data_IF_448601444689
#
_entry.id   IF_448601444689
#
_cell.length_a   1.000
_cell.length_b   1.000
_cell.length_c   1.000
_cell.angle_alpha   90.00
_cell.angle_beta   90.00
_cell.angle_gamma   90.00
#
_symmetry.space_group_name_H-M   'P 1'
#
loop_
_entity.id
_entity.type
_entity.pdbx_description
1 polymer ?
#
# COMPACT_ATOMS: atom_id res chain seq x y z
N UNK A 1 -20.97 -24.28 -12.55
CA UNK A 1 -20.74 -25.16 -10.89
C UNK A 1 -20.44 -23.69 -9.95
N UNK A 2 -21.28 -23.14 -9.52
CA UNK A 2 -21.38 -21.70 -8.80
C UNK A 2 -20.93 -22.01 -6.93
N UNK A 3 -19.51 -21.44 -6.62
CA UNK A 3 -18.75 -21.78 -5.72
C UNK A 3 -19.75 -21.62 -4.30
N UNK A 4 -20.24 -21.75 -3.35
CA UNK A 4 -20.86 -21.37 -2.34
C UNK A 4 -20.25 -20.34 -1.21
N UNK A 5 -20.97 -19.21 -1.27
CA UNK A 5 -20.12 -18.12 -0.19
C UNK A 5 -19.19 -17.28 -0.96
N UNK A 6 -18.98 -17.03 -2.23
CA UNK A 6 -18.83 -16.33 -2.68
C UNK A 6 -19.41 -14.86 -2.88
N UNK A 7 -20.75 -15.00 -2.60
CA UNK A 7 -21.15 -13.37 -2.87
C UNK A 7 -21.90 -13.15 -1.93
N UNK A 8 -22.49 -14.54 -1.14
CA UNK A 8 -23.40 -14.61 0.36
C UNK A 8 -22.80 -14.77 1.58
N UNK A 9 -23.16 -14.10 2.50
CA UNK A 9 -22.22 -14.20 3.97
C UNK A 9 -22.69 -15.84 4.51
N UNK A 10 -21.22 -16.65 5.48
CA UNK A 10 -21.65 -17.74 5.65
C UNK A 10 -22.53 -17.64 7.03
N UNK A 11 -23.25 -18.56 7.19
CA UNK A 11 -23.61 -18.29 8.40
C UNK A 11 -23.57 -18.49 9.57
N UNK A 12 -22.37 -19.24 10.04
CA UNK A 12 -21.24 -19.57 11.07
C UNK A 12 -20.72 -18.49 11.66
N UNK A 13 -20.14 -17.42 10.77
CA UNK A 13 -19.08 -16.00 10.38
C UNK A 13 -19.84 -14.94 10.18
N UNK A 14 -20.51 -14.81 9.55
CA UNK A 14 -21.14 -13.41 8.78
C UNK A 14 -20.16 -13.21 7.80
N UNK A 15 -19.57 -14.04 7.17
CA UNK A 15 -18.74 -13.31 6.53
C UNK A 15 -18.66 -13.98 4.88
N UNK A 16 -18.37 -13.83 3.84
CA UNK A 16 -17.88 -14.26 2.58
C UNK A 16 -15.99 -15.27 2.69
N UNK A 17 -16.32 -16.13 1.81
CA UNK A 17 -14.86 -16.92 1.70
C UNK A 17 -13.99 -15.69 1.59
N UNK A 18 -13.82 -14.85 0.74
CA UNK A 18 -12.81 -13.58 -0.01
C UNK A 18 -12.71 -12.59 1.00
N UNK A 19 -13.11 -12.59 2.18
CA UNK A 19 -13.45 -11.56 2.87
C UNK A 19 -12.16 -12.37 4.02
N UNK A 20 -12.71 -13.44 4.49
CA UNK A 20 -11.55 -14.27 5.51
C UNK A 20 -10.30 -14.49 4.78
N UNK A 21 -9.98 -14.86 3.33
CA UNK A 21 -8.80 -15.01 2.47
C UNK A 21 -7.78 -13.62 3.07
N UNK A 22 -8.72 -12.31 2.30
CA UNK A 22 -7.88 -11.23 2.38
C UNK A 22 -7.31 -10.96 3.87
N UNK A 23 -8.01 -11.02 5.16
CA UNK A 23 -7.69 -11.28 6.50
C UNK A 23 -6.73 -11.65 6.76
N UNK A 24 -6.51 -13.42 6.33
CA UNK A 24 -5.59 -13.74 6.69
C UNK A 24 -4.19 -13.50 5.97
N UNK A 25 -4.65 -13.15 4.79
CA UNK A 25 -3.29 -12.45 3.81
C UNK A 25 -2.61 -11.41 4.60
N UNK A 26 -3.25 -10.72 4.94
CA UNK A 26 -3.25 -9.13 5.59
C UNK A 26 -1.93 -9.89 7.03
N UNK A 27 -2.92 -10.57 7.77
CA UNK A 27 -1.72 -11.18 8.65
C UNK A 27 -0.25 -11.37 8.71
N UNK A 28 -0.48 -12.40 7.51
CA UNK A 28 1.21 -12.72 7.30
C UNK A 28 1.72 -11.76 6.57
N UNK A 29 1.31 -10.54 5.81
CA UNK A 29 2.35 -9.15 5.73
C UNK A 29 2.54 -8.80 6.66
N UNK A 30 1.72 -8.60 7.88
CA UNK A 30 2.15 -8.03 9.06
C UNK A 30 3.13 -8.49 9.92
N UNK A 31 2.90 -9.74 9.73
CA UNK A 31 4.38 -10.70 10.25
C UNK A 31 5.70 -10.21 9.77
N UNK A 32 5.44 -10.31 7.77
CA UNK A 32 6.52 -10.16 7.14
C UNK A 32 7.26 -8.52 7.45
N UNK A 33 6.20 -7.46 7.22
CA UNK A 33 6.79 -6.01 8.06
C UNK A 33 7.19 -6.04 9.07
N UNK A 34 6.53 -6.80 10.03
CA UNK A 34 6.96 -6.50 11.77
C UNK A 34 8.37 -7.17 11.77
N UNK A 35 8.94 -8.03 11.13
CA UNK A 35 10.11 -9.24 11.23
C UNK A 35 11.09 -8.04 11.00
N UNK A 36 10.75 -7.43 9.40
CA UNK A 36 11.52 -6.13 8.71
C UNK A 36 11.75 -5.03 10.05
N UNK A 37 10.57 -4.61 10.59
CA UNK A 37 10.65 -3.67 11.32
C UNK A 37 11.39 -3.92 12.98
N UNK A 38 11.10 -5.06 13.65
CA UNK A 38 12.14 -5.78 14.60
C UNK A 38 13.85 -5.72 14.03
N UNK A 39 14.24 -6.24 12.49
CA UNK A 39 15.40 -5.93 11.97
C UNK A 39 15.72 -4.60 12.06
N UNK A 40 15.36 -3.41 11.58
CA UNK A 40 15.65 -2.50 11.84
C UNK A 40 15.58 -1.64 13.39
N UNK A 41 14.88 -1.70 13.93
CA UNK A 41 15.50 -1.43 15.57
C UNK A 41 16.65 -2.41 16.31
N UNK A 42 16.83 -3.49 15.86
CA UNK A 42 18.25 -4.43 16.33
C UNK A 42 19.29 -3.80 15.81
N UNK A 43 19.37 -3.63 14.07
CA UNK A 43 20.80 -2.44 13.45
C UNK A 43 20.87 -1.26 14.41
N UNK A 44 19.70 -0.03 15.02
CA UNK A 44 19.76 1.23 15.36
C UNK A 44 20.22 0.63 16.35
N UNK A 45 19.73 0.05 17.58
CA UNK A 45 20.35 -0.57 18.69
C UNK A 45 21.65 -0.75 19.12
N UNK A 46 22.72 -1.14 17.84
CA UNK A 46 23.61 -2.21 17.66
C UNK A 46 24.48 -1.22 17.32
N UNK A 47 23.67 0.00 16.33
CA UNK A 47 24.71 0.99 15.54
C UNK A 47 25.93 1.92 16.88
N UNK A 48 27.01 2.57 15.93
CA UNK A 48 26.97 3.72 17.05
C UNK A 48 26.65 4.94 17.85
N UNK A 49 26.80 5.26 18.92
CA UNK A 49 25.99 6.55 19.08
C UNK A 49 25.85 7.89 18.04
N UNK A 50 24.64 8.12 17.82
CA UNK A 50 24.44 9.32 16.45
C UNK A 50 24.81 8.62 15.05
N UNK A 51 25.63 7.19 14.69
CA UNK A 51 25.46 6.98 13.49
C UNK A 51 24.51 6.93 12.54
N UNK A 52 22.99 6.68 12.81
CA UNK A 52 21.71 6.86 12.40
C UNK A 52 20.75 7.87 12.41
N UNK A 53 21.45 8.94 13.01
CA UNK A 53 20.66 10.46 13.03
C UNK A 53 21.73 11.00 12.15
N UNK A 54 23.24 10.68 12.32
CA UNK A 54 23.87 11.45 10.82
C UNK A 54 23.44 10.82 9.35
N UNK A 55 23.34 9.48 9.37
CA UNK A 55 22.86 8.56 7.68
C UNK A 55 21.43 9.22 7.52
N UNK A 56 20.48 9.22 8.70
CA UNK A 56 19.13 9.41 8.12
C UNK A 56 19.14 11.10 7.87
N UNK A 57 20.15 12.01 7.68
CA UNK A 57 20.25 13.32 7.53
C UNK A 57 19.67 13.43 5.90
N UNK A 58 20.20 12.06 5.08
CA UNK A 58 20.43 12.11 3.23
C UNK A 58 19.19 11.63 3.09
N UNK A 59 17.95 11.95 3.81
CA UNK A 59 16.89 11.58 3.93
C UNK A 59 15.85 13.04 3.44
N UNK A 60 15.38 12.97 2.16
CA UNK A 60 14.75 14.11 2.18
C UNK A 60 12.84 14.16 2.64
N UNK A 61 12.82 14.89 4.07
CA UNK A 61 11.71 15.03 5.37
C UNK A 61 10.78 15.86 4.23
N UNK A 62 10.50 16.81 3.27
CA UNK A 62 9.47 17.80 2.95
C UNK A 62 8.62 16.30 1.60
N UNK A 63 10.15 15.55 1.05
CA UNK A 63 9.23 14.94 -0.56
C UNK A 63 8.61 13.59 0.11
N UNK A 64 8.94 13.25 1.45
CA UNK A 64 8.64 11.97 1.82
C UNK A 64 7.06 12.51 3.03
N UNK A 65 6.94 13.38 3.18
CA UNK A 65 5.88 13.79 4.08
C UNK A 65 4.86 14.53 2.99
N UNK A 66 5.15 14.94 2.14
CA UNK A 66 4.28 15.17 0.37
C UNK A 66 4.12 13.88 0.09
N UNK A 67 4.79 12.37 -0.37
CA UNK A 67 4.45 11.21 -0.51
C UNK A 67 2.86 10.46 0.70
N UNK A 68 3.49 10.86 1.54
CA UNK A 68 2.89 10.28 2.82
C UNK A 68 1.57 11.10 2.48
N UNK A 69 1.08 12.48 2.60
CA UNK A 69 -0.13 12.73 2.22
C UNK A 69 -0.57 12.49 0.94
N UNK A 70 0.14 12.35 -0.05
CA UNK A 70 -0.60 11.57 -1.41
C UNK A 70 -1.09 10.30 -1.34
N UNK A 71 -0.97 9.32 -0.92
CA UNK A 71 -0.94 7.91 -0.40
C UNK A 71 -2.28 7.82 0.79
N UNK A 72 -2.15 8.58 1.86
CA UNK A 72 -3.57 8.93 2.66
C UNK A 72 -4.52 9.57 2.07
N UNK A 73 -4.52 10.54 1.41
CA UNK A 73 -5.01 10.74 -0.09
C UNK A 73 -6.17 10.28 -0.76
N UNK A 74 -5.10 9.11 -1.69
CA UNK A 74 -5.28 8.02 -2.37
C UNK A 74 -6.30 6.98 -1.32
N UNK A 75 -6.14 6.42 0.02
CA UNK A 75 -6.90 5.62 1.03
C UNK A 75 -7.85 6.46 0.69
N UNK A 76 -8.32 7.68 1.29
CA UNK A 76 -10.02 8.08 1.03
C UNK A 76 -10.71 7.92 0.14
N UNK A 77 -10.00 8.25 -1.26
CA UNK A 77 -10.50 7.87 -2.39
C UNK A 77 -10.62 6.49 -3.04
N UNK A 78 -10.06 5.78 -2.06
CA UNK A 78 -10.47 4.28 -2.63
C UNK A 78 -11.88 3.72 -1.47
N UNK A 79 -12.11 4.79 -0.55
CA UNK A 79 -12.96 4.34 -0.01
C UNK A 79 -14.24 5.14 -0.30
N UNK A 80 -14.22 5.97 -1.09
CA UNK A 80 -14.99 6.87 -1.65
C UNK A 80 -15.76 6.27 -2.74
N UNK A 81 -14.59 4.78 -3.85
CA UNK A 81 -15.05 4.55 -4.70
C UNK A 81 -15.67 3.52 -4.53
N UNK A 82 -15.50 2.65 -3.45
CA UNK A 82 -16.14 1.43 -3.01
C UNK A 82 -17.71 2.16 -2.83
N UNK A 83 -18.14 3.01 -1.38
CA UNK A 83 -19.28 3.49 -1.04
C UNK A 83 -20.17 4.15 -2.21
N UNK A 84 -19.77 4.70 -4.15
CA UNK A 84 -19.96 4.70 -4.84
C UNK A 84 -20.67 4.20 -5.45
N UNK A 85 -20.54 2.49 -5.66
CA UNK A 85 -20.68 1.60 -6.06
C UNK A 85 -21.98 1.11 -4.91
N UNK A 86 -21.96 1.43 -3.76
CA UNK A 86 -22.93 0.82 -2.87
C UNK A 86 -24.10 1.86 -3.16
N UNK A 87 -23.74 3.18 -3.91
CA UNK A 87 -25.25 3.61 -3.79
C UNK A 87 -25.53 3.77 -5.48
N UNK A 88 -24.99 2.42 -6.27
CA UNK A 88 -25.16 2.39 -7.67
C UNK A 88 -24.45 3.84 -8.53
N UNK A 89 -23.98 4.26 -7.97
CA UNK A 89 -23.33 5.54 -8.72
C UNK A 89 -21.87 5.01 -9.23
N UNK A 90 -22.16 4.42 -10.33
CA UNK A 90 -20.66 4.02 -11.30
C UNK A 90 -20.00 5.04 -11.76
N UNK A 91 -20.56 5.95 -12.11
CA UNK A 91 -19.82 7.02 -12.56
C UNK A 91 -18.67 7.95 -11.75
N UNK A 92 -18.94 8.22 -10.55
CA UNK A 92 -18.14 8.45 -9.14
C UNK A 92 -17.29 7.12 -8.80
N UNK A 93 -17.77 5.55 -8.90
CA UNK A 93 -16.52 5.11 -8.63
C UNK A 93 -15.44 4.79 -9.86
N UNK A 94 -15.54 5.36 -11.10
CA UNK A 94 -14.84 5.49 -12.02
C UNK A 94 -14.01 6.88 -11.48
N UNK A 95 -14.35 7.67 -11.45
CA UNK A 95 -13.65 9.09 -11.04
C UNK A 95 -12.92 8.45 -9.71
N UNK A 96 -13.22 8.38 -8.43
CA UNK A 96 -12.13 7.99 -7.40
C UNK A 96 -11.66 7.02 -7.58
N UNK A 97 -11.83 5.67 -8.67
CA UNK A 97 -11.32 4.98 -8.88
C UNK A 97 -9.94 5.39 -9.58
N UNK A 98 -9.96 6.13 -10.69
CA UNK A 98 -8.57 6.68 -11.53
C UNK A 98 -8.26 7.77 -10.07
N UNK A 99 -8.46 8.76 -9.66
CA UNK A 99 -8.16 9.36 -8.60
C UNK A 99 -6.66 8.56 -7.95
N UNK A 100 -7.47 7.15 -7.11
CA UNK A 100 -6.64 6.46 -6.35
C UNK A 100 -5.58 6.04 -7.05
N UNK A 101 -5.76 5.44 -8.38
CA UNK A 101 -4.50 5.28 -9.44
C UNK A 101 -3.53 6.46 -9.61
N UNK A 102 -4.18 7.90 -10.07
CA UNK A 102 -2.93 8.63 -9.85
C UNK A 102 -2.08 9.41 -8.79
N UNK A 103 -2.96 9.35 -7.87
CA UNK A 103 -2.18 9.27 -6.62
C UNK A 103 -0.95 7.61 -6.45
N UNK A 104 -1.46 6.84 -6.50
CA UNK A 104 -0.57 5.65 -6.50
C UNK A 104 0.73 6.07 -7.47
N UNK A 105 0.41 6.24 -8.89
CA UNK A 105 1.52 6.95 -10.05
C UNK A 105 2.10 8.25 -9.39
N UNK A 106 1.47 8.60 -8.78
CA UNK A 106 2.24 10.28 -8.27
C UNK A 106 3.51 9.91 -7.34
N UNK A 107 2.96 8.75 -6.50
CA UNK A 107 3.55 8.29 -5.16
C UNK A 107 5.23 7.57 -6.03
N UNK A 108 4.63 6.41 -7.03
CA UNK A 108 6.28 6.18 -7.71
C UNK A 108 6.77 6.83 -8.27
N UNK A 109 6.41 8.07 -8.65
CA UNK A 109 7.31 9.05 -9.76
C UNK A 109 8.15 9.28 -8.94
N UNK A 110 7.71 10.16 -7.48
CA UNK A 110 8.31 11.28 -6.05
C UNK A 110 9.60 10.08 -5.83
N UNK A 111 9.00 8.88 -5.12
CA UNK A 111 9.90 7.98 -4.86
C UNK A 111 11.04 7.57 -6.03
N UNK A 112 11.32 7.32 -7.33
CA UNK A 112 11.81 7.03 -8.15
C UNK A 112 12.93 8.26 -8.88
N UNK A 113 12.30 9.39 -8.54
CA UNK A 113 13.24 10.90 -8.50
C UNK A 113 14.37 10.43 -7.16
N UNK A 114 13.43 10.43 -5.92
CA UNK A 114 14.21 10.16 -5.04
C UNK A 114 15.78 9.12 -4.65
N UNK A 115 14.65 8.19 -5.13
CA UNK A 115 16.08 6.83 -5.40
C UNK A 115 16.91 7.41 -6.09
N UNK A 116 16.45 7.71 -7.48
CA UNK A 116 17.31 8.06 -8.83
C UNK A 116 18.76 9.34 -8.29
N UNK A 117 18.14 10.31 -7.19
CA UNK A 117 19.29 11.47 -6.91
C UNK A 117 19.94 10.47 -5.36
N UNK A 118 19.78 9.73 -4.96
CA UNK A 118 20.67 8.68 -3.80
C UNK A 118 21.68 8.11 -4.51
N UNK A 119 21.01 7.30 -5.79
CA UNK A 119 21.89 7.01 -7.06
C UNK A 119 23.20 7.65 -7.56
N UNK A 120 22.73 8.66 -8.01
CA UNK A 120 23.43 9.91 -8.42
C UNK A 120 24.38 9.94 -7.12
N UNK A 121 24.23 10.07 -5.55
CA UNK A 121 25.21 10.25 -5.04
C UNK A 121 26.09 9.18 -4.40
N UNK A 122 25.78 8.21 -4.99
CA UNK A 122 26.67 6.81 -4.50
C UNK A 122 26.38 6.12 -3.26
N UNK A 123 25.22 6.98 -2.81
CA UNK A 123 24.64 5.86 -2.12
C UNK A 123 23.70 4.87 -2.08
N UNK A 124 24.58 3.85 -2.21
CA UNK A 124 23.33 2.55 -2.54
C UNK A 124 23.34 1.64 -0.88
N UNK A 125 22.87 0.50 -1.61
CA UNK A 125 22.23 -0.63 -0.45
C UNK A 125 23.49 -0.86 0.37
N UNK A 126 24.44 -0.79 -0.29
CA UNK A 126 25.90 -2.02 0.81
C UNK A 126 26.87 -0.33 1.47
N UNK A 127 26.07 0.61 0.99
CA UNK A 127 27.12 1.81 1.66
C UNK A 127 26.94 1.76 3.35
N UNK A 128 25.63 1.53 4.20
CA UNK A 128 25.84 0.96 5.28
C UNK A 128 24.53 0.41 5.64
N UNK A 129 24.50 -0.41 7.35
CA UNK A 129 23.16 -0.79 7.49
C UNK A 129 22.00 -0.31 7.25
N UNK A 130 21.89 1.10 7.56
CA UNK A 130 20.66 1.87 7.86
C UNK A 130 19.97 2.11 6.34
N UNK A 131 20.89 2.36 5.25
CA UNK A 131 20.77 2.35 3.85
C UNK A 131 19.87 0.54 3.34
N UNK A 132 20.64 -0.33 3.88
CA UNK A 132 20.45 -1.62 3.58
C UNK A 132 19.19 -1.72 3.99
N UNK A 133 18.67 -1.53 4.84
CA UNK A 133 17.42 -1.46 5.42
C UNK A 133 16.57 -0.53 5.16
N UNK A 134 16.59 0.48 4.71
CA UNK A 134 15.70 1.68 4.31
C UNK A 134 15.55 1.23 2.80
N UNK A 135 16.37 0.69 2.03
CA UNK A 135 15.99 0.21 0.36
C UNK A 135 15.09 -0.86 0.60
N UNK A 136 15.44 -2.38 1.48
CA UNK A 136 14.76 -3.26 1.29
C UNK A 136 13.37 -2.75 2.31
N UNK A 137 13.14 -2.17 3.61
CA UNK A 137 11.53 -1.51 3.57
C UNK A 137 10.90 -1.23 2.97
N UNK A 138 11.49 0.07 2.12
CA UNK A 138 11.02 0.94 1.30
C UNK A 138 10.66 0.51 -0.22
N UNK A 139 11.51 -0.71 -0.88
CA UNK A 139 11.82 -1.85 -2.19
C UNK A 139 10.51 -2.56 -2.35
N UNK A 140 10.58 -3.42 -0.53
CA UNK A 140 9.51 -3.96 -0.39
C UNK A 140 8.31 -3.40 -0.52
N UNK A 141 8.14 -2.35 0.22
CA UNK A 141 6.56 -1.33 0.44
C UNK A 141 5.93 -1.19 -1.60
N UNK A 142 7.28 -0.91 -2.12
CA UNK A 142 7.16 0.09 -3.40
C UNK A 142 6.74 -1.42 -4.07
N UNK A 143 7.06 -2.41 -3.99
CA UNK A 143 6.64 -3.88 -5.01
C UNK A 143 5.05 -4.23 -4.72
N UNK A 144 4.69 -3.69 -3.49
CA UNK A 144 3.35 -3.75 -2.90
C UNK A 144 2.54 -2.95 -3.36
N UNK A 145 2.84 -1.45 -3.57
CA UNK A 145 1.77 -0.90 -3.96
C UNK A 145 2.14 -1.04 -5.94
N UNK A 146 2.69 -1.45 -6.30
CA UNK A 146 2.64 -1.83 -7.61
C UNK A 146 1.88 -2.89 -7.60
N UNK A 147 1.74 -4.04 -7.35
CA UNK A 147 0.91 -5.09 -6.82
C UNK A 147 -0.43 -4.51 -7.24
N UNK A 148 -1.06 -3.46 -5.86
CA UNK A 148 -1.96 -3.01 -5.73
C UNK A 148 -2.41 -2.29 -6.95
N UNK A 149 -1.53 -1.62 -7.80
CA UNK A 149 -1.91 -0.82 -8.83
C UNK A 149 -2.13 -1.69 -10.30
N UNK A 150 -1.62 -2.83 -10.04
CA UNK A 150 -2.03 -3.85 -11.35
C UNK A 150 -3.49 -4.55 -11.00
N UNK A 151 -4.01 -4.55 -9.70
CA UNK A 151 -5.44 -5.18 -9.18
C UNK A 151 -6.51 -4.03 -9.12
N UNK A 152 -5.68 -2.41 -9.19
CA UNK A 152 -6.66 -1.39 -9.56
C UNK A 152 -7.11 -1.25 -10.70
N UNK A 153 -5.61 -1.49 -11.57
CA UNK A 153 -5.91 -1.22 -12.74
C UNK A 153 -6.76 -2.11 -13.54
N UNK A 154 -6.84 -3.27 -13.05
CA UNK A 154 -7.35 -4.44 -13.86
C UNK A 154 -9.18 -4.00 -13.41
N UNK A 155 -9.10 -3.97 -12.09
CA UNK A 155 -10.65 -3.34 -12.00
C UNK A 155 -11.25 -1.71 -12.56
N UNK A 156 -10.30 -1.08 -12.76
CA UNK A 156 -10.77 0.33 -13.25
C UNK A 156 -10.98 -0.38 -14.70
N UNK A 157 -10.09 -1.03 -15.44
CA UNK A 157 -10.21 -1.39 -17.22
C UNK A 157 -10.99 -2.39 -17.70
N UNK A 158 -10.91 -3.88 -17.70
CA UNK A 158 -11.32 -5.11 -18.00
C UNK A 158 -12.32 -5.08 -16.71
N UNK A 159 -12.11 -5.35 -15.76
CA UNK A 159 -12.83 -5.96 -14.89
C UNK A 159 -14.07 -4.87 -14.43
N UNK A 160 -14.08 -3.26 -14.74
CA UNK A 160 -15.27 -2.78 -14.98
C UNK A 160 -16.22 -3.38 -15.58
N UNK A 161 -16.74 -4.26 -16.93
CA UNK A 161 -17.47 -4.91 -17.25
C UNK A 161 -18.38 -6.17 -16.29
N UNK A 162 -17.82 -6.57 -14.97
CA UNK A 162 -18.44 -7.31 -14.31
C UNK A 162 -19.29 -6.43 -13.42
N UNK A 163 -19.68 -5.33 -13.05
CA UNK A 163 -20.28 -4.24 -13.25
C UNK A 163 -21.85 -4.67 -13.24
N UNK A 164 -21.65 -5.14 -14.76
CA UNK A 164 -23.47 -5.34 -15.37
C UNK A 164 -23.90 -6.93 -15.24
N UNK A 165 -22.86 -7.68 -14.67
CA UNK A 165 -23.29 -8.91 -14.56
C UNK A 165 -23.29 -8.85 -13.09
N UNK A 166 -22.89 -8.51 -12.25
CA UNK A 166 -23.06 -8.75 -11.17
C UNK A 166 -22.72 -7.65 -9.93
N UNK A 167 -23.50 -6.58 -9.90
CA UNK A 167 -22.92 -5.44 -8.63
C UNK A 167 -22.86 -5.55 -7.56
N UNK A 168 -23.69 -6.26 -6.82
CA UNK A 168 -23.40 -6.79 -5.51
C UNK A 168 -21.63 -7.72 -5.68
N UNK A 169 -21.28 -8.75 -6.46
CA UNK A 169 -19.92 -8.87 -6.50
C UNK A 169 -19.12 -8.55 -6.97
N UNK A 170 -19.14 -7.56 -7.86
CA UNK A 170 -18.05 -6.59 -7.43
C UNK A 170 -17.41 -5.24 -6.87
N UNK A 171 -19.26 -5.06 -6.28
CA UNK A 171 -18.51 -4.20 -5.19
C UNK A 171 -18.03 -5.31 -3.41
N UNK A 172 -18.49 -6.47 -3.73
CA UNK A 172 -17.71 -7.24 -2.92
C UNK A 172 -16.48 -7.39 -3.42
N UNK A 173 -15.57 -7.04 -4.46
CA UNK A 173 -14.35 -7.30 -5.15
C UNK A 173 -13.76 -6.22 -4.68
N UNK A 174 -14.11 -4.67 -4.97
CA UNK A 174 -13.76 -3.57 -4.56
C UNK A 174 -13.65 -3.40 -3.15
N UNK A 175 -14.71 -4.20 -2.37
CA UNK A 175 -13.61 -4.23 -1.04
C UNK A 175 -12.98 -4.96 -0.77
N UNK A 176 -12.36 -5.48 -1.56
CA UNK A 176 -11.20 -6.67 -0.55
C UNK A 176 -10.23 -6.38 -1.53
N UNK A 177 -10.05 -5.57 -2.77
CA UNK A 177 -9.10 -4.59 -3.36
C UNK A 177 -8.82 -3.44 -2.10
N UNK A 178 -10.02 -2.58 -1.70
CA UNK A 178 -9.33 -1.82 -0.77
C UNK A 178 -8.70 -1.82 0.51
N UNK A 179 -9.53 -3.36 0.74
CA UNK A 179 -8.49 -3.68 2.34
C UNK A 179 -6.85 -3.69 2.23
N UNK A 180 -6.81 -4.53 0.85
CA UNK A 180 -5.72 -4.19 0.72
C UNK A 180 -4.45 -3.10 0.75
N UNK A 181 -4.93 -2.10 0.07
CA UNK A 181 -4.83 -0.77 -0.69
C UNK A 181 -4.48 -0.35 0.36
N UNK A 182 -5.70 -0.14 1.77
CA UNK A 182 -5.19 0.69 2.84
C UNK A 182 -4.16 -0.38 3.76
N UNK A 183 -4.35 -1.10 3.95
CA UNK A 183 -3.19 -1.89 4.41
C UNK A 183 -1.88 -1.58 4.26
N UNK A 184 -1.38 -1.18 2.81
CA UNK A 184 -0.29 -0.93 2.13
C UNK A 184 -0.06 0.60 2.33
N UNK A 185 -1.46 1.42 2.33
CA UNK A 185 -1.02 2.77 3.22
C UNK A 185 -0.69 2.87 4.81
N UNK A 186 -1.51 1.90 5.27
CA UNK A 186 -1.04 1.80 6.88
C UNK A 186 0.59 1.47 7.45
N UNK A 187 1.14 0.13 6.25
CA UNK A 187 2.53 0.16 6.29
C UNK A 187 3.16 1.21 6.14
N UNK A 188 2.64 1.86 5.03
CA UNK A 188 4.06 3.20 4.64
C UNK A 188 3.73 4.54 5.68
N UNK A 189 2.18 4.93 6.83
CA UNK A 189 2.04 5.58 7.91
C UNK A 189 2.90 5.53 8.73
N UNK A 190 3.51 4.35 9.12
CA UNK A 190 4.54 3.50 9.84
C UNK A 190 5.98 3.80 9.55
N UNK A 191 6.26 3.42 8.21
CA UNK A 191 7.26 3.59 8.22
C UNK A 191 7.93 5.11 7.87
N UNK A 192 6.91 6.00 7.10
CA UNK A 192 7.73 6.90 7.17
C UNK A 192 8.05 7.72 8.29
N UNK A 193 7.40 8.04 9.80
CA UNK A 193 8.08 8.15 11.40
C UNK A 193 9.10 7.32 11.96
N UNK A 194 9.16 6.01 11.60
CA UNK A 194 10.39 5.01 11.83
C UNK A 194 11.44 5.26 10.72
N UNK A 195 11.56 5.58 9.48
CA UNK A 195 12.81 6.04 9.07
C UNK A 195 13.23 7.52 8.86
N UNK A 196 12.33 8.48 8.88
CA UNK A 196 12.41 9.54 8.49
C UNK A 196 12.64 10.74 9.55
N UNK A 197 11.79 10.12 10.52
CA UNK A 197 11.67 11.30 11.74
C UNK A 197 12.49 10.40 12.79
N UNK A 198 12.57 9.28 13.03
CA UNK A 198 13.42 8.33 14.24
C UNK A 198 14.72 8.39 13.83
#
# INVERSE_FOLDING_TARGET
MEIPYTVDERPDTGLYNSKIGIWLFLASEVMLFGGLFSAYVFLRLGAPAGAFQEWGQELNIPLATLNTLILISSSVTMVMSWASLKMNDFKKYKLYMGLTLLCAFGFLIIKYFEYSAKFSHHIYPSTNTFMAIYFTLTGLHMLHVIGGIIVIGYFFGPGAKMWKTGPKHFANRIEIAGLYWHFVDLVWIFLFPVLYLL
#
